data_IF_893790677505
#
_entry.id   IF_893790677505
#
_cell.length_a   1.000
_cell.length_b   1.000
_cell.length_c   1.000
_cell.angle_alpha   90.00
_cell.angle_beta   90.00
_cell.angle_gamma   90.00
#
_symmetry.space_group_name_H-M   'P 1'
#
loop_
_entity.id
_entity.type
_entity.pdbx_description
1 polymer ?
#
# COMPACT_ATOMS: atom_id res chain seq x y z
N UNK A 1 -11.08 -5.83 -8.83
CA UNK A 1 -11.26 -4.25 -8.86
C UNK A 1 -10.08 -4.03 -8.13
N UNK A 2 -9.41 -4.16 -7.28
CA UNK A 2 -8.46 -3.93 -6.15
C UNK A 2 -7.17 -4.17 -7.21
N UNK A 3 -6.94 -5.10 -7.71
CA UNK A 3 -5.73 -5.59 -8.39
C UNK A 3 -5.64 -4.60 -9.68
N UNK A 4 -6.44 -4.47 -10.56
CA UNK A 4 -6.33 -3.25 -11.29
C UNK A 4 -6.54 -1.82 -11.17
N UNK A 5 -6.24 -2.07 -9.80
CA UNK A 5 -5.92 -0.44 -9.27
C UNK A 5 -4.26 -0.22 -8.27
N UNK A 6 -4.13 -1.53 -8.13
CA UNK A 6 -2.93 -1.67 -7.82
C UNK A 6 -1.98 -1.37 -8.87
N UNK A 7 -2.21 -2.46 -10.55
CA UNK A 7 -1.60 -1.91 -10.73
C UNK A 7 -1.07 -0.85 -11.57
N UNK A 8 -2.34 0.02 -11.79
CA UNK A 8 -2.27 1.34 -12.38
C UNK A 8 -1.67 2.28 -11.14
N UNK A 9 -1.79 2.15 -10.31
CA UNK A 9 -0.57 3.13 -8.82
C UNK A 9 0.99 2.53 -9.42
N UNK A 10 1.53 1.28 -9.33
CA UNK A 10 2.49 0.54 -9.68
C UNK A 10 3.04 1.18 -10.68
N UNK A 11 2.11 0.97 -11.70
CA UNK A 11 2.70 1.70 -13.13
C UNK A 11 2.85 3.15 -13.13
N UNK A 12 1.90 4.24 -12.28
CA UNK A 12 2.00 5.25 -11.59
C UNK A 12 3.77 5.55 -11.10
N UNK A 13 3.82 5.28 -10.41
CA UNK A 13 5.13 5.20 -9.46
C UNK A 13 6.16 4.58 -10.40
N UNK A 14 6.15 4.04 -10.86
CA UNK A 14 7.28 3.34 -11.77
C UNK A 14 7.64 4.08 -13.24
N UNK A 15 6.83 4.99 -13.49
CA UNK A 15 6.87 6.16 -14.41
C UNK A 15 7.48 7.49 -13.96
N UNK A 16 7.39 7.74 -12.77
CA UNK A 16 7.69 8.67 -11.67
C UNK A 16 9.17 8.00 -11.33
N UNK A 17 9.58 6.84 -11.61
CA UNK A 17 10.91 6.81 -11.42
C UNK A 17 11.19 6.22 -9.83
N UNK A 18 10.28 5.34 -9.33
CA UNK A 18 10.13 4.71 -8.20
C UNK A 18 10.62 3.07 -8.42
N UNK A 19 11.37 2.77 -7.74
CA UNK A 19 11.45 1.25 -7.93
C UNK A 19 10.17 0.57 -6.81
N UNK A 20 9.76 -0.62 -7.17
CA UNK A 20 8.18 -1.06 -6.58
C UNK A 20 8.45 -2.29 -6.37
N UNK A 21 7.78 -3.10 -5.32
CA UNK A 21 7.66 -4.06 -4.70
C UNK A 21 6.59 -4.27 -4.24
N UNK A 22 5.73 -5.79 -5.48
CA UNK A 22 3.95 -5.71 -4.93
C UNK A 22 3.90 -7.09 -3.34
N UNK A 23 3.37 -7.03 -2.51
CA UNK A 23 3.46 -7.65 -1.79
C UNK A 23 2.51 -9.12 -1.63
N UNK A 24 1.62 -9.16 -2.31
CA UNK A 24 0.41 -9.80 -2.79
C UNK A 24 0.94 -11.30 -3.44
N UNK A 25 2.40 -11.02 -4.12
CA UNK A 25 2.58 -12.55 -4.81
C UNK A 25 3.35 -13.42 -3.72
N UNK A 26 3.21 -13.26 -2.57
CA UNK A 26 4.19 -14.41 -1.92
C UNK A 26 3.77 -15.18 -1.00
N UNK A 27 1.99 -15.47 -1.09
CA UNK A 27 1.31 -16.52 -0.45
C UNK A 27 0.16 -16.96 -0.76
N UNK A 28 0.17 -18.23 -0.91
CA UNK A 28 -1.79 -18.58 -1.55
C UNK A 28 -1.61 -19.00 -0.01
N UNK A 29 -1.31 -18.39 1.16
CA UNK A 29 -2.48 -18.42 2.00
C UNK A 29 -2.93 -16.59 2.64
N UNK A 30 -4.07 -16.51 2.61
CA UNK A 30 -4.70 -15.11 3.21
C UNK A 30 -4.41 -14.25 3.95
N UNK A 31 -2.87 -14.38 4.18
CA UNK A 31 -1.89 -13.57 4.73
C UNK A 31 -1.90 -12.28 4.24
N UNK A 32 -2.55 -11.19 4.42
CA UNK A 32 -2.87 -9.78 3.72
C UNK A 32 -1.75 -9.21 4.55
N UNK A 33 -0.87 -9.28 3.70
CA UNK A 33 0.20 -8.03 4.17
C UNK A 33 -0.49 -6.50 4.92
N UNK A 34 0.30 -5.96 5.53
CA UNK A 34 -0.30 -4.69 6.37
C UNK A 34 -0.12 -3.26 4.82
N UNK A 35 0.48 -3.98 4.42
CA UNK A 35 1.15 -3.49 2.49
C UNK A 35 1.03 -3.86 1.72
N UNK A 36 0.37 -3.30 0.28
CA UNK A 36 0.36 -3.92 -0.58
C UNK A 36 1.49 -3.66 -1.57
N UNK A 37 2.25 -2.42 -1.21
CA UNK A 37 3.36 -2.01 -2.29
C UNK A 37 4.34 -1.13 -1.15
N UNK A 38 5.87 -1.60 -0.97
CA UNK A 38 6.57 -0.96 -1.02
C UNK A 38 7.69 -0.18 -1.79
N UNK A 39 7.79 0.78 -1.96
CA UNK A 39 8.05 1.71 -2.73
C UNK A 39 9.79 2.81 -2.37
N UNK A 40 10.51 2.55 -3.42
CA UNK A 40 11.66 3.24 -3.57
C UNK A 40 12.33 4.55 -4.11
N UNK A 41 12.76 5.23 -3.93
CA UNK A 41 13.91 6.63 -4.78
C UNK A 41 14.49 6.91 -4.08
N UNK A 42 15.68 6.85 -4.08
CA UNK A 42 17.00 7.31 -3.57
C UNK A 42 16.31 6.79 -2.00
N UNK A 43 16.59 7.29 -1.08
CA UNK A 43 16.80 7.26 0.45
C UNK A 43 15.29 7.25 0.77
N UNK A 44 13.97 7.46 0.04
CA UNK A 44 12.81 7.50 -0.11
C UNK A 44 11.96 6.74 -0.10
N UNK A 45 11.73 5.23 0.94
CA UNK A 45 11.18 4.52 0.85
C UNK A 45 9.42 5.11 1.61
N UNK A 46 8.36 4.19 0.48
CA UNK A 46 7.25 4.36 1.20
C UNK A 46 6.53 3.15 1.55
N UNK A 47 5.45 2.62 2.23
CA UNK A 47 4.94 1.45 2.89
C UNK A 47 3.57 1.68 2.55
N UNK A 48 3.04 1.16 0.91
CA UNK A 48 1.98 1.52 0.89
C UNK A 48 0.70 0.72 0.53
N UNK A 49 -0.28 1.18 1.39
CA UNK A 49 -1.87 0.79 1.44
C UNK A 49 -2.80 1.13 0.85
N UNK A 50 -3.50 0.09 0.47
CA UNK A 50 -4.82 0.79 -1.04
C UNK A 50 -6.06 0.39 0.02
N UNK A 51 -6.63 1.13 -0.02
CA UNK A 51 -8.08 0.66 0.61
C UNK A 51 -9.55 1.07 -0.43
N UNK A 52 -10.21 -0.44 -0.78
CA UNK A 52 -10.83 0.15 -1.60
C UNK A 52 -12.29 1.02 -1.35
N UNK A 53 -12.24 0.75 0.63
CA UNK A 53 -13.22 1.64 1.29
C UNK A 53 -12.37 1.91 2.29
N UNK A 54 -11.65 3.51 1.91
CA UNK A 54 -11.42 4.08 3.02
C UNK A 54 -12.27 4.30 4.65
N UNK A 55 -13.49 4.11 4.59
CA UNK A 55 -14.51 4.18 5.61
C UNK A 55 -13.70 3.07 6.53
N UNK A 56 -13.09 1.75 6.14
CA UNK A 56 -12.74 0.58 7.02
C UNK A 56 -11.83 0.85 7.84
N UNK A 57 -11.24 1.98 7.49
CA UNK A 57 -10.23 2.01 8.39
C UNK A 57 -10.26 2.20 9.95
N UNK A 58 -9.63 1.44 10.78
CA UNK A 58 -9.38 1.19 12.50
C UNK A 58 -7.85 1.62 12.80
N UNK A 59 -8.61 1.75 14.49
CA UNK A 59 -7.09 2.11 14.81
C UNK A 59 -6.40 1.12 15.30
N UNK A 60 -6.71 -0.19 15.01
CA UNK A 60 -5.51 -1.24 15.15
C UNK A 60 -4.69 -1.54 13.68
N UNK A 61 -5.51 -1.91 12.62
CA UNK A 61 -4.89 -1.66 11.44
C UNK A 61 -4.23 -0.15 11.29
N UNK A 62 -3.92 0.63 11.50
CA UNK A 62 -3.42 1.92 11.71
C UNK A 62 -2.31 1.90 12.46
N UNK A 63 -2.09 1.02 13.78
CA UNK A 63 -0.93 0.81 14.46
C UNK A 63 -0.14 -0.29 13.96
N UNK A 64 -0.48 -1.21 13.21
CA UNK A 64 0.08 -2.23 12.39
C UNK A 64 1.04 -1.47 11.42
N UNK A 65 0.48 -0.74 10.41
CA UNK A 65 1.01 -0.28 9.62
C UNK A 65 2.23 0.77 10.05
N UNK A 66 1.48 1.79 11.17
CA UNK A 66 2.61 2.53 12.12
C UNK A 66 3.98 1.28 12.51
N UNK A 67 3.55 0.96 13.52
CA UNK A 67 4.80 -0.11 13.44
C UNK A 67 5.69 -0.42 12.72
N UNK A 68 5.00 -1.46 11.83
CA UNK A 68 5.66 -1.68 10.62
C UNK A 68 6.75 -0.93 9.43
N UNK A 69 6.16 0.40 9.60
CA UNK A 69 6.80 1.04 8.61
C UNK A 69 7.88 1.86 9.81
N UNK A 70 7.50 1.96 11.00
CA UNK A 70 8.68 2.71 11.54
C UNK A 70 10.34 1.43 11.68
N UNK A 71 9.70 -0.33 11.69
CA UNK A 71 10.22 -0.89 11.49
C UNK A 71 11.47 -1.09 10.00
N UNK A 72 10.42 -0.75 8.87
CA UNK A 72 11.14 -0.58 7.55
C UNK A 72 12.11 0.86 7.55
N UNK A 73 11.87 1.61 8.78
CA UNK A 73 12.19 3.18 7.98
C UNK A 73 11.58 3.35 6.73
N UNK A 74 10.44 3.08 6.87
CA UNK A 74 9.77 3.53 5.50
C UNK A 74 8.75 4.95 6.34
N UNK A 75 8.17 5.63 5.23
CA UNK A 75 7.09 6.26 5.13
C UNK A 75 5.51 5.87 5.18
N UNK A 76 4.57 5.89 5.81
CA UNK A 76 3.32 5.02 5.56
C UNK A 76 2.42 6.32 3.92
N UNK A 77 2.17 5.47 3.29
CA UNK A 77 1.14 6.34 2.20
C UNK A 77 -0.14 5.16 2.22
N UNK A 78 -1.62 5.80 2.50
CA UNK A 78 -2.43 5.60 2.80
C UNK A 78 -3.01 5.84 1.13
N UNK A 79 -3.72 4.85 0.77
CA UNK A 79 -4.55 5.18 -0.52
C UNK A 79 -5.74 4.79 -0.83
N UNK A 80 -6.76 5.99 -0.20
CA UNK A 80 -8.03 5.63 -0.41
C UNK A 80 -8.75 5.24 -1.34
N UNK A 81 -9.88 4.67 -2.08
CA UNK A 81 -10.94 5.03 -3.13
C UNK A 81 -11.71 5.24 -2.42
N UNK A 82 -12.08 6.57 -2.72
CA UNK A 82 -13.73 7.04 -2.49
C UNK A 82 -15.03 6.27 -3.23
N UNK A 83 -15.58 5.59 -2.76
CA UNK A 83 -16.79 5.26 -3.29
C UNK A 83 -17.40 6.23 -4.06
N UNK A 84 -17.63 6.53 -5.36
CA UNK A 84 -18.65 8.24 -5.50
C UNK A 84 -20.30 7.49 -5.46
N UNK A 85 -20.68 6.47 -4.65
CA UNK A 85 -21.90 6.45 -4.16
C UNK A 85 -22.60 7.80 -3.96
N UNK A 86 -23.30 8.39 -4.46
CA UNK A 86 -24.58 8.73 -4.60
C UNK A 86 -25.65 8.02 -5.34
#
# INVERSE_FOLDING_TARGET
MIEAVLEKIDNMLKRANFETFILDSFSNKKTKFCFDLLVKKNDLVFSVKIFSNIDNLNADIINDIKSLSLLLKSKPLLIGIKNRYH
#
